data_IF_108192985116
#
_entry.id   IF_108192985116
#
_cell.length_a   1.000
_cell.length_b   1.000
_cell.length_c   1.000
_cell.angle_alpha   90.00
_cell.angle_beta   90.00
_cell.angle_gamma   90.00
#
_symmetry.space_group_name_H-M   'P 1'
#
loop_
_entity.id
_entity.type
_entity.pdbx_description
1 polymer ?
#
# COMPACT_ATOMS: atom_id res chain seq x y z
N UNK A 1 -17.28 6.65 -39.01
CA UNK A 1 -17.55 7.10 -37.80
C UNK A 1 -17.68 6.56 -36.56
N UNK A 2 -17.19 5.25 -36.61
CA UNK A 2 -16.67 4.39 -35.26
C UNK A 2 -15.64 4.44 -34.75
N UNK A 3 -14.33 4.43 -35.74
CA UNK A 3 -12.97 4.42 -35.82
C UNK A 3 -12.90 5.19 -34.34
N UNK A 4 -12.98 6.68 -35.09
CA UNK A 4 -12.48 8.05 -34.36
C UNK A 4 -13.08 7.94 -32.95
N UNK A 5 -14.00 7.37 -32.45
CA UNK A 5 -14.57 7.64 -31.49
C UNK A 5 -14.19 6.37 -30.41
N UNK A 6 -13.58 5.07 -30.93
CA UNK A 6 -13.35 4.50 -29.96
C UNK A 6 -11.72 4.68 -29.52
N UNK A 7 -10.89 5.34 -30.83
CA UNK A 7 -9.64 5.78 -30.32
C UNK A 7 -9.57 6.67 -28.84
N UNK A 8 -10.60 7.82 -29.26
CA UNK A 8 -10.73 9.23 -28.06
C UNK A 8 -10.92 7.84 -26.83
N UNK A 9 -12.04 7.37 -26.37
CA UNK A 9 -12.22 6.77 -25.53
C UNK A 9 -11.03 5.90 -24.89
N UNK A 10 -9.95 5.28 -25.35
CA UNK A 10 -9.34 4.51 -25.03
C UNK A 10 -8.27 5.16 -24.26
N UNK A 11 -7.65 6.13 -25.37
CA UNK A 11 -7.14 7.50 -24.92
C UNK A 11 -7.39 7.98 -23.47
N UNK A 12 -8.74 8.41 -23.13
CA UNK A 12 -9.14 9.08 -21.77
C UNK A 12 -9.00 7.80 -20.47
N UNK A 13 -9.40 6.50 -20.89
CA UNK A 13 -9.28 5.61 -20.27
C UNK A 13 -7.28 5.23 -19.81
N UNK A 14 -6.64 5.18 -20.96
CA UNK A 14 -5.49 4.93 -20.97
C UNK A 14 -5.05 6.96 -19.71
N UNK A 15 -5.23 7.37 -19.89
CA UNK A 15 -4.51 8.99 -19.25
C UNK A 15 -4.83 8.92 -18.03
N UNK A 16 -6.14 8.60 -17.66
CA UNK A 16 -6.58 8.49 -16.36
C UNK A 16 -6.01 7.19 -14.89
N UNK A 17 -5.80 6.17 -15.95
CA UNK A 17 -4.78 5.06 -15.44
C UNK A 17 -3.60 4.97 -15.45
N UNK A 18 -3.28 5.36 -16.37
CA UNK A 18 -1.63 5.74 -16.29
C UNK A 18 -1.06 7.13 -15.04
N UNK A 19 -2.18 7.66 -14.66
CA UNK A 19 -1.90 9.13 -13.71
C UNK A 19 -2.40 8.17 -12.52
N UNK A 20 -2.90 7.14 -12.00
CA UNK A 20 -3.05 7.03 -10.58
C UNK A 20 -1.35 7.12 -10.05
N UNK A 21 -0.14 6.64 -10.43
CA UNK A 21 0.53 6.01 -9.47
C UNK A 21 1.24 8.00 -9.17
N UNK A 22 1.38 8.55 -10.14
CA UNK A 22 1.08 10.18 -10.26
C UNK A 22 0.64 11.07 -9.58
N UNK A 23 -1.05 10.63 -9.41
CA UNK A 23 -1.71 10.93 -8.56
C UNK A 23 -1.33 10.97 -6.82
N UNK A 24 -1.28 9.86 -6.91
CA UNK A 24 -0.30 9.32 -5.46
C UNK A 24 0.43 10.35 -4.62
N UNK A 25 1.38 10.82 -5.60
CA UNK A 25 3.22 11.73 -5.58
C UNK A 25 1.89 13.11 -4.95
N UNK A 26 1.32 13.24 -5.48
CA UNK A 26 0.80 14.78 -5.96
C UNK A 26 -0.10 15.09 -4.68
N UNK A 27 -0.51 13.98 -4.33
CA UNK A 27 -1.56 14.01 -2.99
C UNK A 27 -3.02 13.69 -3.15
N UNK A 28 -3.69 13.41 -2.23
CA UNK A 28 -4.95 13.13 -2.12
C UNK A 28 -6.08 13.53 -2.42
N UNK A 29 -6.10 14.56 -2.79
CA UNK A 29 -7.16 15.83 -3.43
C UNK A 29 -7.45 15.26 -5.02
N UNK A 30 -5.62 15.07 -5.62
CA UNK A 30 -5.66 14.81 -7.10
C UNK A 30 -6.02 13.48 -6.74
N UNK A 31 -5.37 12.04 -6.37
CA UNK A 31 -5.76 10.77 -6.03
C UNK A 31 -7.49 10.42 -6.21
N UNK A 32 -8.21 11.75 -4.99
CA UNK A 32 -9.54 11.22 -5.15
C UNK A 32 -9.95 11.75 -6.68
N UNK A 33 -9.69 12.95 -7.09
CA UNK A 33 -10.31 13.22 -8.49
C UNK A 33 -9.95 12.34 -9.61
N UNK A 34 -8.42 11.71 -9.61
CA UNK A 34 -8.80 10.79 -10.81
C UNK A 34 -9.46 9.82 -10.58
N UNK A 35 -9.90 9.25 -9.12
CA UNK A 35 -10.48 7.77 -9.04
C UNK A 35 -12.18 8.05 -9.38
N UNK A 36 -12.27 9.67 -9.53
CA UNK A 36 -13.77 9.77 -9.94
C UNK A 36 -14.08 9.98 -11.02
N UNK A 37 -13.14 10.22 -11.91
CA UNK A 37 -13.17 10.23 -13.16
C UNK A 37 -12.72 8.99 -14.08
N UNK A 38 -12.05 7.88 -13.53
CA UNK A 38 -12.14 6.39 -13.55
C UNK A 38 -13.63 6.01 -13.38
N UNK A 39 -13.59 6.38 -12.37
CA UNK A 39 -15.72 5.87 -11.96
C UNK A 39 -17.01 6.80 -13.25
N UNK A 40 -16.86 7.63 -13.47
CA UNK A 40 -17.50 8.12 -14.45
C UNK A 40 -17.37 7.80 -15.59
N UNK A 41 -16.09 7.25 -15.80
CA UNK A 41 -15.60 6.57 -17.17
C UNK A 41 -16.29 5.24 -17.32
N UNK A 42 -16.27 4.74 -16.31
CA UNK A 42 -16.89 3.20 -16.31
C UNK A 42 -18.62 3.22 -16.06
N UNK A 43 -18.89 4.16 -15.23
CA UNK A 43 -20.56 4.51 -15.38
C UNK A 43 -21.26 4.94 -16.86
N UNK A 44 -20.55 5.78 -17.14
CA UNK A 44 -20.64 5.75 -18.57
C UNK A 44 -20.96 4.36 -19.41
N UNK A 45 -19.76 3.24 -19.45
CA UNK A 45 -19.75 2.45 -20.22
C UNK A 45 -21.16 0.91 -19.76
N UNK A 46 -21.11 0.91 -18.42
CA UNK A 46 -22.22 0.31 -18.23
C UNK A 46 -23.65 0.84 -18.48
N UNK A 47 -23.60 2.54 -18.40
CA UNK A 47 -25.24 2.75 -18.82
C UNK A 47 -25.59 2.39 -20.63
N UNK A 48 -24.51 2.06 -21.17
CA UNK A 48 -24.33 1.87 -22.25
C UNK A 48 -24.29 0.33 -22.88
N UNK A 49 -23.57 -0.30 -21.95
CA UNK A 49 -24.00 -1.71 -21.87
C UNK A 49 -24.73 -2.57 -21.03
N UNK A 50 -26.01 -2.33 -21.03
CA UNK A 50 -27.13 -3.30 -20.58
C UNK A 50 -26.64 -4.89 -19.95
N UNK A 51 -26.37 -5.15 -20.99
CA UNK A 51 -26.03 -6.32 -20.38
C UNK A 51 -25.02 -7.04 -19.35
N UNK A 52 -23.78 -6.18 -19.39
CA UNK A 52 -22.77 -5.89 -18.37
C UNK A 52 -23.11 -5.31 -17.19
N UNK A 53 -24.07 -4.03 -17.18
CA UNK A 53 -24.61 -3.68 -15.97
C UNK A 53 -24.81 -5.05 -15.22
N UNK A 54 -26.04 -5.71 -16.22
CA UNK A 54 -26.88 -6.81 -15.45
C UNK A 54 -25.97 -7.78 -15.00
N UNK A 55 -24.49 -8.18 -15.66
CA UNK A 55 -23.55 -9.81 -14.82
C UNK A 55 -22.64 -8.65 -13.93
N UNK A 56 -22.48 -7.59 -13.92
CA UNK A 56 -22.43 -6.94 -12.63
C UNK A 56 -23.11 -6.78 -11.57
N UNK A 57 -24.18 -6.30 -11.69
CA UNK A 57 -25.33 -6.76 -10.33
C UNK A 57 -25.21 -8.23 -9.49
N UNK A 58 -24.70 -8.96 -11.06
CA UNK A 58 -25.18 -10.30 -10.10
C UNK A 58 -24.28 -10.99 -10.02
N UNK A 59 -22.89 -10.45 -9.76
CA UNK A 59 -21.35 -11.03 -9.78
C UNK A 59 -21.42 -10.91 -8.41
N UNK A 60 -21.20 -12.68 -7.78
CA UNK A 60 -20.86 -12.62 -6.16
C UNK A 60 -19.59 -11.37 -5.70
N UNK A 61 -18.53 -11.36 -6.80
CA UNK A 61 -17.77 -10.08 -5.76
C UNK A 61 -18.58 -8.91 -5.38
N UNK A 62 -19.87 -8.66 -6.14
CA UNK A 62 -20.26 -7.21 -6.01
C UNK A 62 -21.06 -7.60 -4.83
N UNK A 63 -21.70 -8.80 -4.76
CA UNK A 63 -22.46 -9.31 -3.41
C UNK A 63 -21.82 -8.88 -2.33
N UNK A 64 -20.42 -9.37 -2.48
CA UNK A 64 -19.68 -9.18 -1.28
C UNK A 64 -19.01 -8.19 -0.61
N UNK A 65 -19.04 -7.16 -2.00
CA UNK A 65 -18.09 -5.97 -1.77
C UNK A 65 -19.59 -5.19 -1.27
N UNK A 66 -20.45 -5.25 -1.44
CA UNK A 66 -21.85 -4.57 -1.53
C UNK A 66 -22.41 -4.93 -0.09
N UNK A 67 -22.25 -6.24 0.86
CA UNK A 67 -22.34 -6.70 2.27
C UNK A 67 -21.62 -5.73 2.78
N UNK A 68 -19.90 -5.82 2.59
CA UNK A 68 -19.00 -5.40 3.03
C UNK A 68 -19.60 -3.58 3.71
N UNK A 69 -19.89 -2.65 2.77
CA UNK A 69 -20.27 -1.76 2.58
C UNK A 69 -21.50 -1.43 3.14
N UNK A 70 -22.50 -2.35 3.49
CA UNK A 70 -23.72 -2.33 3.95
C UNK A 70 -23.38 -2.44 5.66
N UNK A 71 -22.27 -3.16 6.01
CA UNK A 71 -21.11 -3.52 7.30
C UNK A 71 -21.11 -2.04 7.90
N UNK A 72 -19.69 -1.84 7.03
CA UNK A 72 -18.98 -0.42 7.45
C UNK A 72 -20.37 0.94 7.45
N UNK A 73 -21.88 1.13 7.00
CA UNK A 73 -22.44 2.08 7.11
C UNK A 73 -22.61 1.96 8.56
N UNK A 74 -23.55 0.26 8.83
CA UNK A 74 -23.59 -0.20 10.05
C UNK A 74 -23.18 0.26 11.64
N UNK A 75 -21.86 -0.24 10.93
CA UNK A 75 -20.65 0.13 12.31
C UNK A 75 -20.41 1.64 12.24
N UNK A 76 -20.53 2.09 11.36
CA UNK A 76 -20.53 3.83 11.59
C UNK A 76 -21.31 4.38 12.22
N UNK A 77 -22.71 3.91 12.49
CA UNK A 77 -23.65 4.35 12.72
C UNK A 77 -23.61 4.13 14.40
N UNK A 78 -22.83 2.91 14.74
CA UNK A 78 -22.80 2.56 16.15
C UNK A 78 -21.42 3.31 16.71
N UNK A 79 -20.50 3.81 15.97
CA UNK A 79 -19.09 4.37 16.49
C UNK A 79 -19.28 5.39 17.19
N UNK A 80 -18.05 5.82 18.30
CA UNK A 80 -18.45 6.66 19.05
C UNK A 80 -18.86 8.25 18.65
N UNK A 81 -18.23 8.49 17.28
CA UNK A 81 -18.20 9.64 16.49
C UNK A 81 -18.67 9.11 15.14
N UNK A 82 -20.30 8.91 15.00
CA UNK A 82 -20.97 8.68 14.24
C UNK A 82 -21.03 9.37 12.69
N UNK A 83 -20.89 10.59 12.99
CA UNK A 83 -20.82 11.61 12.12
C UNK A 83 -19.41 11.47 11.13
N UNK A 84 -18.19 11.52 11.59
CA UNK A 84 -17.21 11.20 10.84
C UNK A 84 -17.02 9.53 10.50
N UNK A 85 -17.31 8.91 10.66
CA UNK A 85 -17.77 7.55 10.47
C UNK A 85 -18.45 7.04 9.89
N UNK A 86 -20.18 7.73 9.46
CA UNK A 86 -21.08 7.76 8.46
C UNK A 86 -19.89 8.47 7.13
N UNK A 87 -19.83 9.11 7.15
CA UNK A 87 -19.29 9.87 6.25
C UNK A 87 -18.18 8.99 5.40
N UNK A 88 -17.69 8.52 6.36
CA UNK A 88 -16.84 7.79 5.46
C UNK A 88 -17.53 6.53 5.17
N UNK A 89 -18.03 5.99 5.60
CA UNK A 89 -19.02 4.62 5.15
C UNK A 89 -19.61 4.62 3.86
N UNK A 90 -20.43 5.59 3.61
CA UNK A 90 -20.96 6.15 2.79
C UNK A 90 -20.50 6.17 1.31
N UNK A 91 -18.80 7.04 1.72
CA UNK A 91 -18.10 7.37 0.61
C UNK A 91 -17.10 6.29 0.19
N UNK A 92 -17.48 5.33 0.92
CA UNK A 92 -16.77 4.01 0.42
C UNK A 92 -17.48 3.05 -0.65
N UNK A 93 -18.60 3.38 -0.87
CA UNK A 93 -18.97 3.10 -2.35
C UNK A 93 -18.03 3.01 -3.53
N UNK A 94 -17.59 4.04 -3.47
CA UNK A 94 -16.71 4.73 -4.60
C UNK A 94 -15.64 3.66 -5.53
N UNK A 95 -15.10 2.73 -4.10
CA UNK A 95 -14.21 1.89 -4.20
C UNK A 95 -14.82 0.66 -4.58
N UNK A 96 -16.29 0.29 -4.75
CA UNK A 96 -16.94 -0.90 -5.61
C UNK A 96 -16.61 -0.59 -7.12
N UNK A 97 -16.82 0.64 -7.21
CA UNK A 97 -16.46 0.70 -8.53
C UNK A 97 -15.82 0.97 -9.26
N UNK A 98 -14.33 1.41 -8.38
CA UNK A 98 -13.37 1.43 -9.20
C UNK A 98 -13.08 0.15 -9.57
N UNK A 99 -12.95 -1.06 -8.15
CA UNK A 99 -12.54 -2.76 -8.49
C UNK A 99 -13.13 -2.64 -9.64
N UNK A 100 -14.49 -2.81 -9.52
CA UNK A 100 -15.06 -3.20 -10.98
C UNK A 100 -14.73 -2.36 -12.60
N UNK A 101 -14.54 -1.14 -12.16
CA UNK A 101 -13.74 -0.02 -13.46
C UNK A 101 -12.13 -0.58 -14.18
N UNK A 102 -11.37 -1.23 -12.57
CA UNK A 102 -10.30 -1.73 -13.01
C UNK A 102 -10.35 -3.28 -13.40
N UNK A 103 -11.39 -4.32 -13.41
CA UNK A 103 -12.09 -5.49 -14.14
C UNK A 103 -12.64 -5.01 -15.55
N UNK A 104 -13.45 -4.67 -15.72
CA UNK A 104 -13.11 -4.28 -17.00
C UNK A 104 -12.57 -3.40 -18.09
N UNK A 105 -11.82 -2.30 -17.61
CA UNK A 105 -10.78 -1.54 -18.26
C UNK A 105 -9.56 -2.54 -18.72
N UNK A 106 -9.16 -3.17 -17.69
CA UNK A 106 -8.00 -4.11 -18.17
C UNK A 106 -8.02 -5.36 -18.25
N UNK A 107 -9.01 -5.61 -18.53
CA UNK A 107 -9.56 -6.92 -19.77
C UNK A 107 -8.57 -6.88 -21.18
N UNK A 108 -8.99 -5.51 -21.44
CA UNK A 108 -7.86 -5.46 -22.78
C UNK A 108 -6.59 -5.40 -22.67
N UNK A 109 -6.13 -6.18 -22.74
CA UNK A 109 -4.21 -6.76 -22.93
C UNK A 109 -3.22 -5.54 -23.44
N UNK A 110 -3.79 -4.81 -24.65
CA UNK A 110 -3.15 -3.50 -24.87
C UNK A 110 -3.30 -2.03 -24.27
N UNK A 111 -4.26 -1.98 -23.63
CA UNK A 111 -4.59 -1.22 -22.77
C UNK A 111 -3.81 -1.38 -21.45
N UNK A 112 -3.99 -2.71 -20.83
CA UNK A 112 -3.18 -3.27 -19.72
C UNK A 112 -1.67 -3.19 -19.90
N UNK A 113 -1.39 -2.93 -20.74
CA UNK A 113 0.23 -3.25 -20.97
C UNK A 113 0.81 -2.09 -21.17
N UNK A 114 0.10 -0.95 -21.95
CA UNK A 114 0.46 0.47 -22.02
C UNK A 114 0.51 0.96 -20.34
N UNK A 115 -0.78 0.84 -19.65
CA UNK A 115 -0.59 1.68 -18.34
C UNK A 115 0.28 0.83 -17.31
N UNK A 116 0.65 -0.32 -17.27
CA UNK A 116 1.40 -1.10 -16.21
C UNK A 116 3.04 -0.46 -16.79
N UNK A 117 3.17 -0.53 -18.08
CA UNK A 117 4.82 0.15 -18.51
C UNK A 117 4.72 1.68 -17.89
N UNK A 118 3.52 2.57 -17.83
CA UNK A 118 3.76 3.69 -17.54
C UNK A 118 4.45 3.60 -15.82
N UNK A 119 3.12 3.16 -15.01
CA UNK A 119 3.50 2.83 -14.04
C UNK A 119 4.66 2.41 -13.81
N UNK A 120 5.29 1.24 -14.24
CA UNK A 120 6.74 0.80 -14.21
C UNK A 120 8.18 1.73 -14.25
N UNK A 121 7.53 2.87 -15.56
CA UNK A 121 8.78 3.44 -15.76
C UNK A 121 8.19 5.04 -14.38
N UNK A 122 7.64 5.82 -13.95
CA UNK A 122 6.50 6.22 -13.00
C UNK A 122 7.74 5.92 -11.40
N UNK A 123 7.37 4.29 -11.00
CA UNK A 123 8.29 3.33 -10.15
C UNK A 123 9.51 3.14 -10.28
N UNK A 124 10.41 3.44 -11.52
CA UNK A 124 11.81 3.39 -11.87
C UNK A 124 12.04 5.01 -11.21
N UNK A 125 11.44 6.00 -11.92
CA UNK A 125 12.13 7.64 -11.47
C UNK A 125 11.75 7.67 -10.05
N UNK A 126 10.62 7.35 -9.08
CA UNK A 126 11.03 7.55 -7.67
C UNK A 126 11.73 6.68 -6.84
N UNK A 127 12.06 5.22 -7.25
CA UNK A 127 13.36 4.76 -7.03
C UNK A 127 14.78 4.95 -7.67
N UNK A 128 15.17 6.11 -8.75
CA UNK A 128 15.91 6.88 -8.70
C UNK A 128 16.12 7.83 -8.05
N UNK A 129 15.05 8.33 -7.58
CA UNK A 129 15.01 9.76 -6.73
C UNK A 129 15.05 9.23 -5.30
N UNK A 130 14.56 8.35 -5.08
CA UNK A 130 14.92 7.39 -3.21
C UNK A 130 16.82 7.39 -3.15
N UNK A 131 17.46 6.61 -4.26
CA UNK A 131 19.13 6.35 -4.17
C UNK A 131 19.56 7.74 -4.42
N UNK A 132 18.99 9.03 -5.50
CA UNK A 132 19.31 9.59 -5.32
C UNK A 132 19.92 10.65 -3.56
N UNK A 133 18.40 10.45 -3.02
CA UNK A 133 18.44 11.17 -1.70
C UNK A 133 18.72 10.56 -0.86
N UNK A 134 19.49 9.21 -0.74
CA UNK A 134 20.13 8.79 0.06
C UNK A 134 21.73 8.83 -0.35
N UNK A 135 22.50 9.63 -1.52
CA UNK A 135 24.11 9.42 -1.32
C UNK A 135 23.86 11.06 -0.94
N UNK A 136 23.10 11.98 -1.59
CA UNK A 136 23.21 13.46 -1.16
C UNK A 136 22.30 14.09 -0.61
N UNK A 137 21.52 13.42 0.56
CA UNK A 137 20.71 13.92 1.44
C UNK A 137 19.75 15.02 1.09
N UNK A 138 19.66 14.99 -0.10
CA UNK A 138 18.39 15.66 -0.45
C UNK A 138 17.68 15.12 -1.71
N UNK A 139 16.50 15.40 -1.86
CA UNK A 139 15.84 14.48 -3.66
C UNK A 139 16.57 15.29 -4.42
N UNK A 140 15.72 15.07 -5.58
CA UNK A 140 16.09 15.91 -6.96
C UNK A 140 15.69 17.32 -6.61
N UNK A 141 14.71 17.52 -6.32
CA UNK A 141 13.78 18.77 -6.04
C UNK A 141 14.42 19.08 -4.99
N UNK A 142 15.41 19.15 -4.30
CA UNK A 142 16.06 19.59 -3.28
C UNK A 142 15.13 19.59 -1.67
N UNK A 143 14.71 19.08 -1.51
CA UNK A 143 13.31 18.25 0.10
C UNK A 143 14.59 17.81 0.43
N UNK A 144 14.87 17.95 1.73
CA UNK A 144 15.03 17.10 2.70
C UNK A 144 14.23 16.13 3.58
N UNK A 145 14.61 15.19 4.21
CA UNK A 145 13.46 14.42 5.07
C UNK A 145 13.54 15.58 6.16
N UNK A 146 12.51 15.07 6.35
CA UNK A 146 11.91 15.81 8.41
C UNK A 146 12.50 14.68 9.31
N UNK A 147 13.09 13.36 9.30
CA UNK A 147 13.70 12.53 9.81
C UNK A 147 15.50 12.26 9.30
N UNK A 148 16.27 13.76 9.06
CA UNK A 148 17.23 13.71 8.26
C UNK A 148 18.37 12.16 9.02
N UNK A 149 18.60 11.44 7.72
CA UNK A 149 19.70 10.37 8.12
C UNK A 149 18.79 9.02 8.64
N UNK A 150 17.37 8.85 8.69
CA UNK A 150 16.66 7.96 9.10
C UNK A 150 15.21 7.41 8.02
N UNK A 151 14.81 8.53 7.66
CA UNK A 151 13.83 8.31 6.65
C UNK A 151 14.45 9.08 5.57
N UNK A 152 13.71 8.27 4.48
CA UNK A 152 14.02 8.89 3.01
C UNK A 152 12.20 9.14 2.45
N UNK A 153 11.87 10.45 2.10
CA UNK A 153 10.71 11.23 1.69
C UNK A 153 10.35 10.88 -0.01
N UNK A 154 11.13 11.19 -0.70
CA UNK A 154 11.48 11.15 -2.20
C UNK A 154 10.52 12.38 -2.49
N UNK A 155 9.87 12.22 -3.49
CA UNK A 155 8.47 13.67 -3.98
C UNK A 155 7.57 13.34 -3.20
N UNK A 156 7.44 12.99 -1.64
CA UNK A 156 6.36 12.92 -0.79
C UNK A 156 6.72 14.34 -0.12
N UNK A 157 7.57 14.65 -0.07
CA UNK A 157 7.63 15.79 0.78
C UNK A 157 8.30 15.39 2.50
N UNK A 158 6.66 15.48 3.16
CA UNK A 158 7.15 15.52 4.41
C UNK A 158 6.15 14.35 5.61
N UNK A 159 5.82 13.25 4.08
CA UNK A 159 5.03 12.31 4.45
C UNK A 159 6.09 11.03 4.32
N UNK A 160 6.26 9.86 4.87
CA UNK A 160 7.12 9.25 5.58
C UNK A 160 6.18 7.55 4.55
N UNK A 161 5.85 7.86 3.45
CA UNK A 161 4.85 6.80 3.07
C UNK A 161 5.65 6.33 1.81
N UNK A 162 6.65 6.48 1.22
CA UNK A 162 7.32 6.49 -0.31
C UNK A 162 7.30 4.40 -0.08
N UNK A 163 7.76 3.79 0.80
CA UNK A 163 7.96 2.70 1.24
C UNK A 163 7.00 2.37 0.65
N UNK A 164 5.30 2.66 1.03
CA UNK A 164 4.24 1.93 1.05
C UNK A 164 4.24 2.25 0.00
N UNK A 165 4.16 3.36 -0.82
CA UNK A 165 3.73 3.61 -2.07
C UNK A 165 4.13 2.78 -3.14
N UNK A 166 5.37 2.50 -3.38
CA UNK A 166 6.71 1.50 -4.06
C UNK A 166 5.55 -0.11 -3.41
N UNK A 167 5.51 -0.67 -2.58
CA UNK A 167 4.84 -1.74 -2.40
C UNK A 167 3.67 -2.19 -2.92
N UNK A 168 2.58 -1.08 -3.20
CA UNK A 168 1.37 -1.10 -3.43
C UNK A 168 1.55 -1.53 -5.30
N UNK A 169 2.35 -0.66 -6.25
CA UNK A 169 2.41 -0.89 -7.32
C UNK A 169 3.25 -2.22 -7.78
N UNK A 170 4.05 -2.24 -6.52
CA UNK A 170 5.46 -3.19 -6.89
C UNK A 170 4.95 -5.39 -7.30
N UNK A 171 3.95 -5.31 -6.97
CA UNK A 171 3.60 -6.78 -7.16
C UNK A 171 2.74 -6.81 -8.09
N UNK A 172 1.88 -5.58 -9.07
CA UNK A 172 1.34 -6.02 -10.01
C UNK A 172 2.69 -5.54 -11.26
N UNK A 173 3.41 -5.04 -10.98
CA UNK A 173 4.25 -4.82 -12.40
C UNK A 173 5.16 -5.69 -12.28
N UNK A 174 6.02 -6.32 -10.99
CA UNK A 174 6.41 -7.60 -11.24
C UNK A 174 5.98 -8.92 -11.74
N UNK A 175 4.13 -9.30 -11.04
CA UNK A 175 3.75 -10.18 -11.79
C UNK A 175 3.52 -9.95 -13.57
N UNK A 176 3.10 -8.86 -13.95
CA UNK A 176 3.19 -9.08 -15.42
C UNK A 176 4.14 -9.23 -15.82
N UNK A 177 5.54 -8.54 -15.71
CA UNK A 177 6.28 -8.95 -16.43
C UNK A 177 7.31 -10.69 -16.65
N UNK A 178 6.23 -11.42 -15.21
CA UNK A 178 6.80 -12.73 -14.40
C UNK A 178 5.88 -13.31 -15.55
N UNK A 179 4.71 -13.37 -15.81
CA UNK A 179 3.41 -13.79 -16.75
C UNK A 179 4.03 -13.94 -18.17
N UNK A 180 4.39 -12.85 -18.50
CA UNK A 180 4.74 -12.24 -19.92
C UNK A 180 5.98 -13.10 -20.38
N UNK A 181 6.53 -13.97 -19.54
CA UNK A 181 7.90 -14.47 -19.76
C UNK A 181 9.09 -13.93 -19.90
N UNK A 182 8.86 -12.49 -19.60
CA UNK A 182 10.59 -11.39 -19.16
C UNK A 182 10.51 -12.14 -17.87
N UNK A 183 10.96 -13.11 -17.17
CA UNK A 183 11.67 -13.56 -15.43
C UNK A 183 12.59 -12.71 -15.46
N UNK A 184 13.63 -12.60 -16.35
CA UNK A 184 15.06 -11.71 -15.58
C UNK A 184 14.13 -10.39 -15.51
N UNK A 185 13.73 -9.66 -16.38
CA UNK A 185 13.09 -8.42 -16.60
C UNK A 185 12.35 -7.73 -15.07
N UNK A 186 11.31 -9.41 -14.98
CA UNK A 186 11.12 -9.15 -13.70
C UNK A 186 11.66 -9.49 -12.30
N UNK A 187 12.72 -10.21 -12.46
CA UNK A 187 13.37 -10.28 -11.02
C UNK A 187 14.46 -8.85 -10.72
N UNK A 188 14.82 -8.31 -11.98
CA UNK A 188 15.90 -6.78 -12.02
C UNK A 188 14.59 -6.07 -11.17
N UNK A 189 14.05 -5.82 -12.07
CA UNK A 189 12.61 -4.98 -11.29
C UNK A 189 12.44 -5.14 -9.54
N UNK A 190 12.06 -6.46 -9.65
CA UNK A 190 11.67 -6.69 -8.08
C UNK A 190 13.08 -6.43 -7.14
N UNK A 191 14.32 -6.60 -7.72
CA UNK A 191 15.32 -6.02 -6.99
C UNK A 191 15.86 -4.57 -6.99
N UNK A 192 14.94 -3.61 -8.25
CA UNK A 192 15.52 -2.37 -7.64
C UNK A 192 14.17 -1.74 -6.90
N UNK A 193 12.95 -2.30 -6.72
CA UNK A 193 11.78 -1.62 -5.90
C UNK A 193 12.05 -2.11 -4.42
N UNK A 194 12.71 -3.45 -4.51
CA UNK A 194 12.83 -3.86 -2.92
C UNK A 194 14.08 -3.26 -2.69
N UNK A 195 15.28 -2.92 -3.06
CA UNK A 195 16.14 -2.30 -2.51
C UNK A 195 15.50 -0.39 -2.40
N UNK A 196 15.13 -0.07 -2.64
CA UNK A 196 14.54 1.74 -3.27
C UNK A 196 13.66 1.09 -1.67
N UNK A 197 12.69 0.25 -1.46
CA UNK A 197 11.61 0.02 -0.12
C UNK A 197 12.92 -0.38 0.84
N UNK A 198 14.02 -1.06 1.05
CA UNK A 198 14.77 -1.07 2.17
C UNK A 198 15.63 0.01 2.47
N UNK A 199 15.72 0.71 1.53
CA UNK A 199 16.42 2.23 2.02
C UNK A 199 15.66 3.35 2.20
N UNK A 200 14.48 3.57 2.07
CA UNK A 200 13.15 4.19 2.52
C UNK A 200 13.38 4.16 4.39
N UNK A 201 13.97 2.84 4.80
CA UNK A 201 13.90 2.75 6.37
C UNK A 201 12.19 2.59 7.13
N UNK A 202 11.17 2.58 6.17
CA UNK A 202 10.29 2.00 6.59
C UNK A 202 10.29 0.86 7.16
N UNK A 203 10.14 0.20 8.47
CA UNK A 203 10.65 -1.29 9.15
C UNK A 203 8.97 -2.19 8.74
N UNK A 204 7.92 -1.56 9.24
CA UNK A 204 7.05 -2.46 8.73
C UNK A 204 6.79 -2.56 7.30
N UNK A 205 7.15 -1.71 5.90
CA UNK A 205 6.90 -1.92 4.57
C UNK A 205 8.07 -2.76 4.50
N UNK A 206 9.56 -2.39 4.47
CA UNK A 206 10.48 -4.03 4.83
C UNK A 206 9.97 -5.23 5.35
N UNK A 207 9.53 -5.26 6.42
CA UNK A 207 8.56 -6.70 7.23
C UNK A 207 7.63 -7.50 5.97
N UNK A 208 6.78 -6.77 5.80
CA UNK A 208 5.83 -6.79 4.51
C UNK A 208 6.55 -7.66 3.10
N UNK A 209 7.31 -6.79 3.00
CA UNK A 209 7.83 -7.61 1.80
C UNK A 209 8.74 -8.77 1.77
N UNK A 210 9.59 -8.63 2.87
CA UNK A 210 10.34 -9.95 3.55
C UNK A 210 8.99 -11.28 3.71
N UNK A 211 8.41 -10.65 4.04
CA UNK A 211 7.30 -11.75 4.31
C UNK A 211 6.51 -12.34 2.63
N UNK A 212 6.10 -11.39 1.74
CA UNK A 212 5.70 -11.65 0.75
C UNK A 212 7.00 -12.58 -0.14
N UNK A 213 7.87 -12.01 -0.31
CA UNK A 213 9.17 -12.87 -0.86
C UNK A 213 9.41 -14.32 -0.38
N UNK A 214 9.41 -14.32 0.67
CA UNK A 214 9.10 -15.45 1.60
C UNK A 214 7.88 -16.25 0.47
N UNK A 215 6.66 -15.80 0.76
CA UNK A 215 5.67 -16.82 -0.24
C UNK A 215 5.48 -16.72 -1.57
N UNK A 216 6.56 -15.56 -2.43
CA UNK A 216 6.61 -16.21 -3.55
C UNK A 216 7.54 -17.25 -3.97
N UNK A 217 8.33 -17.07 -3.25
CA UNK A 217 9.54 -17.94 -3.40
C UNK A 217 9.06 -19.97 -3.28
N UNK A 218 7.89 -19.85 -2.03
CA UNK A 218 7.36 -21.39 -2.03
C UNK A 218 6.43 -21.50 -3.05
N UNK A 219 5.47 -20.44 -3.28
CA UNK A 219 4.36 -20.73 -3.81
C UNK A 219 4.34 -20.36 -5.51
N UNK A 220 5.26 -19.57 -5.61
CA UNK A 220 4.87 -18.88 -7.09
C UNK A 220 6.29 -19.34 -8.20
N UNK A 221 7.65 -18.94 -7.68
CA UNK A 221 8.12 -20.01 -8.17
C UNK A 221 8.55 -21.47 -8.83
N UNK A 222 8.54 -21.95 -9.64
CA UNK A 222 8.26 -23.09 -10.26
C UNK A 222 9.77 -23.16 -10.31
N UNK A 223 10.87 -22.91 -10.68
CA UNK A 223 12.24 -23.07 -11.29
C UNK A 223 12.87 -23.31 -10.12
N UNK A 224 13.90 -24.13 -9.74
CA UNK A 224 14.80 -23.95 -8.40
C UNK A 224 15.87 -23.26 -8.27
N UNK A 225 16.25 -23.01 -9.94
CA UNK A 225 17.56 -22.04 -10.34
C UNK A 225 16.95 -20.06 -9.86
N UNK A 226 15.35 -19.75 -9.79
CA UNK A 226 14.68 -18.65 -9.86
C UNK A 226 14.97 -19.04 -8.19
N UNK A 227 14.17 -19.59 -7.71
CA UNK A 227 14.11 -20.05 -6.52
C UNK A 227 15.93 -18.98 -5.41
N UNK A 228 16.76 -20.35 -5.75
CA UNK A 228 17.86 -20.18 -5.18
C UNK A 228 18.10 -18.09 -5.70
N UNK A 229 18.31 -17.96 -7.28
CA UNK A 229 18.84 -16.42 -7.52
C UNK A 229 17.69 -15.31 -6.54
N UNK A 230 16.59 -15.26 -6.46
CA UNK A 230 15.81 -14.13 -5.35
C UNK A 230 16.41 -14.79 -3.66
N UNK A 231 16.49 -16.01 -3.35
CA UNK A 231 16.83 -16.07 -1.64
C UNK A 231 18.23 -15.37 -1.92
N UNK A 232 19.52 -15.92 -2.66
CA UNK A 232 20.43 -15.22 -2.15
C UNK A 232 20.96 -13.84 -2.67
N UNK A 233 19.46 -13.12 -3.83
CA UNK A 233 19.88 -11.56 -4.14
C UNK A 233 19.48 -10.93 -2.80
N UNK A 234 18.14 -11.47 -2.24
CA UNK A 234 17.50 -10.81 -0.92
C UNK A 234 18.33 -10.85 0.30
N UNK A 235 19.34 -12.15 0.70
CA UNK A 235 20.15 -11.75 1.48
C UNK A 235 20.90 -11.23 1.74
N UNK A 236 21.53 -10.97 0.38
CA UNK A 236 22.89 -10.35 0.21
C UNK A 236 22.67 -9.24 0.15
N UNK A 237 21.40 -8.09 -0.29
CA UNK A 237 20.95 -7.06 0.12
C UNK A 237 20.07 -6.48 1.30
N UNK A 238 20.13 -7.42 2.05
CA UNK A 238 19.54 -7.25 3.43
C UNK A 238 21.05 -6.67 4.49
N UNK A 239 21.84 -7.72 3.89
CA UNK A 239 23.43 -7.65 4.42
C UNK A 239 23.80 -6.27 4.66
N UNK A 240 24.03 -5.92 2.58
CA UNK A 240 24.32 -4.44 2.38
C UNK A 240 23.50 -3.61 3.25
N UNK A 241 22.73 -3.92 3.49
CA UNK A 241 21.91 -1.96 3.61
C UNK A 241 22.02 -2.34 5.72
N UNK A 242 21.82 -3.72 6.30
CA UNK A 242 22.66 -3.95 7.56
C UNK A 242 24.16 -3.12 8.06
N UNK A 243 25.21 -3.16 6.82
CA UNK A 243 26.17 -2.90 6.96
C UNK A 243 26.36 -0.95 6.68
N UNK A 244 25.05 -0.69 6.36
CA UNK A 244 24.96 0.93 6.14
C UNK A 244 25.29 1.62 7.53
N UNK A 245 25.82 2.30 7.48
CA UNK A 245 25.61 3.40 9.30
C UNK A 245 24.23 3.86 9.78
N UNK A 246 23.68 5.00 8.72
CA UNK A 246 22.66 5.19 8.89
C UNK A 246 21.45 4.44 8.73
N UNK A 247 21.32 3.40 7.86
CA UNK A 247 19.96 2.84 8.18
C UNK A 247 20.73 1.38 9.14
N UNK A 248 21.87 1.25 8.33
CA UNK A 248 21.68 -0.34 9.49
C UNK A 248 22.21 -0.43 11.44
N UNK A 249 22.50 1.20 11.70
CA UNK A 249 21.71 1.57 12.83
C UNK A 249 20.39 1.76 13.32
N UNK A 250 19.76 1.92 12.78
CA UNK A 250 18.26 2.21 12.86
C UNK A 250 18.00 0.66 13.01
N UNK A 251 17.65 -0.23 11.98
CA UNK A 251 17.77 -1.54 12.36
C UNK A 251 17.90 -2.29 13.51
N UNK A 252 19.40 -2.29 13.71
CA UNK A 252 20.29 -2.99 14.72
C UNK A 252 19.79 -2.61 15.93
N UNK A 253 19.44 -0.88 16.18
CA UNK A 253 18.92 -0.71 17.82
C UNK A 253 17.51 -1.41 17.88
N UNK A 254 16.44 -1.89 16.57
CA UNK A 254 15.24 -2.26 16.91
C UNK A 254 15.61 -3.52 17.66
N UNK A 255 16.73 -4.48 16.70
CA UNK A 255 17.07 -5.69 17.19
C UNK A 255 17.37 -5.87 18.67
N UNK A 256 18.87 -4.73 19.24
CA UNK A 256 18.90 -4.38 20.42
C UNK A 256 18.19 -4.16 21.41
N UNK A 257 17.22 -3.26 21.24
CA UNK A 257 16.12 -3.46 21.75
C UNK A 257 15.06 -4.38 22.23
N UNK A 258 15.27 -5.19 21.36
CA UNK A 258 14.61 -6.41 21.33
C UNK A 258 15.53 -7.67 22.24
N UNK A 259 16.77 -7.94 21.70
CA UNK A 259 17.61 -8.42 22.64
C UNK A 259 18.64 -8.10 24.32
N UNK A 260 18.00 -7.15 23.97
CA UNK A 260 18.06 -6.22 25.84
C UNK A 260 16.96 -6.51 26.60
N UNK A 261 15.30 -6.66 25.98
CA UNK A 261 14.73 -7.07 26.20
C UNK A 261 14.60 -9.14 26.85
N UNK A 262 15.38 -9.76 26.28
CA UNK A 262 15.22 -11.28 25.87
C UNK A 262 16.94 -11.53 27.28
N UNK A 263 17.67 -10.56 27.44
CA UNK A 263 18.49 -10.78 28.41
C UNK A 263 18.11 -10.80 30.06
N UNK A 264 17.41 -9.20 29.88
CA UNK A 264 17.37 -9.45 31.14
C UNK A 264 16.20 -10.34 32.00
N UNK A 265 15.89 -10.78 33.12
CA UNK A 265 15.15 -10.76 34.12
C UNK A 265 13.75 -10.16 34.09
N UNK A 266 13.76 -8.80 34.12
CA UNK A 266 12.65 -7.85 33.56
C UNK A 266 12.14 -7.49 32.26
N UNK A 267 12.49 -8.31 31.41
CA UNK A 267 12.04 -9.00 29.76
C UNK A 267 10.85 -8.37 30.00
N UNK A 268 9.57 -9.13 30.97
CA UNK A 268 8.14 -9.05 30.77
C UNK A 268 7.85 -7.19 30.78
N UNK A 269 8.57 -6.38 32.02
CA UNK A 269 8.38 -4.75 32.13
C UNK A 269 8.72 -4.40 30.66
N UNK A 270 9.86 -4.51 30.32
CA UNK A 270 10.30 -3.93 29.38
C UNK A 270 10.09 -3.70 28.04
N UNK A 271 9.44 -4.70 27.65
CA UNK A 271 8.98 -5.56 26.40
C UNK A 271 7.34 -4.41 26.37
N UNK A 272 6.71 -4.88 27.50
CA UNK A 272 5.36 -3.90 27.85
C UNK A 272 5.23 -2.17 28.18
N UNK A 273 6.96 -1.87 28.01
CA UNK A 273 6.49 -0.57 27.87
C UNK A 273 7.38 -0.16 26.56
N UNK A 274 7.31 -0.69 25.86
CA UNK A 274 8.03 -0.19 24.26
C UNK A 274 6.44 0.31 23.36
N UNK A 275 6.62 1.21 22.89
CA UNK A 275 5.42 1.83 22.47
C UNK A 275 4.12 1.57 21.62
N UNK A 276 5.00 0.07 20.70
CA UNK A 276 3.87 -0.81 19.85
C UNK A 276 3.30 -1.79 21.05
N UNK A 277 3.83 -2.31 22.08
CA UNK A 277 3.04 -3.17 22.83
C UNK A 277 1.95 -2.41 23.99
N UNK A 278 2.41 -1.20 24.24
CA UNK A 278 0.84 -0.32 24.57
C UNK A 278 0.05 -0.13 23.53
N UNK A 279 0.33 0.02 22.52
CA UNK A 279 -0.43 0.42 21.45
C UNK A 279 -1.17 -0.74 20.77
N UNK A 280 -0.69 -1.98 21.27
CA UNK A 280 -1.34 -3.04 20.90
C UNK A 280 -2.46 -3.78 22.32
N UNK A 281 -2.13 -3.69 22.96
CA UNK A 281 -2.36 -3.75 24.95
C UNK A 281 -3.89 -2.53 24.69
N UNK A 282 -3.78 -1.46 24.24
CA UNK A 282 -4.38 -0.58 24.30
C UNK A 282 -5.85 -0.75 23.21
N UNK A 283 -5.47 -1.40 21.73
CA UNK A 283 -6.60 -1.78 21.11
C UNK A 283 -6.84 -3.54 21.35
N UNK A 284 -6.09 -4.10 22.26
CA UNK A 284 -6.98 -5.38 22.95
C UNK A 284 -7.77 -5.21 24.23
N UNK A 285 -7.84 -3.99 24.94
CA UNK A 285 -8.54 -3.42 25.74
C UNK A 285 -9.99 -3.06 24.98
N UNK A 286 -9.88 -1.80 23.79
CA UNK A 286 -10.37 -1.56 23.08
C UNK A 286 -11.79 -2.90 22.42
N UNK A 287 -10.71 -4.01 21.77
CA UNK A 287 -11.93 -4.87 21.59
C UNK A 287 -12.38 -5.34 22.46
N UNK A 288 -11.90 -5.92 22.96
CA UNK A 288 -12.93 -6.66 24.70
C UNK A 288 -14.17 -5.76 25.29
N UNK A 289 -14.28 -4.88 25.00
CA UNK A 289 -15.08 -3.43 25.42
C UNK A 289 -16.11 -3.81 24.76
N UNK A 290 -15.36 -3.58 22.87
CA UNK A 290 -16.76 -3.72 21.68
C UNK A 290 -16.02 -5.17 20.78
N UNK A 291 -16.55 -5.63 21.48
CA UNK A 291 -15.86 -7.17 20.80
C UNK A 291 -16.81 -7.27 19.05
N UNK A 292 -18.01 -7.16 19.13
CA UNK A 292 -18.97 -7.62 18.05
C UNK A 292 -18.65 -6.73 16.99
N UNK A 293 -19.08 -5.46 17.23
CA UNK A 293 -18.60 -4.09 16.09
C UNK A 293 -17.58 -3.55 16.33
N UNK A 294 -16.88 -3.41 17.19
CA UNK A 294 -15.68 -2.34 17.19
C UNK A 294 -16.15 -0.95 17.80
N UNK A 295 -15.42 -0.26 17.47
CA UNK A 295 -15.56 1.07 17.97
C UNK A 295 -16.26 1.89 16.90
N UNK A 296 -16.15 1.66 15.01
CA UNK A 296 -16.64 2.29 14.11
C UNK A 296 -15.44 2.35 13.29
N UNK A 297 -15.14 2.94 11.98
CA UNK A 297 -14.54 3.62 11.68
C UNK A 297 -13.89 4.69 11.54
N UNK A 298 -12.55 4.54 11.91
CA UNK A 298 -11.55 5.32 12.35
C UNK A 298 -11.89 6.35 13.53
N UNK A 299 -12.55 5.64 14.46
CA UNK A 299 -12.94 6.46 15.78
C UNK A 299 -12.00 5.67 17.05
N UNK A 300 -10.40 4.94 16.38
CA UNK A 300 -9.98 4.29 16.92
C UNK A 300 -9.19 5.20 18.38
N UNK A 301 -8.43 6.42 17.38
CA UNK A 301 -7.76 7.42 18.67
C UNK A 301 -9.09 7.80 19.76
N UNK A 302 -9.88 8.52 19.34
CA UNK A 302 -11.14 8.49 20.39
C UNK A 302 -11.65 7.86 21.43
N UNK A 303 -11.78 6.17 20.75
CA UNK A 303 -11.52 5.11 21.62
C UNK A 303 -10.23 5.13 22.83
N UNK A 304 -8.98 5.46 22.50
CA UNK A 304 -8.02 5.79 22.91
C UNK A 304 -8.24 6.85 24.25
N UNK A 305 -8.44 7.76 23.88
CA UNK A 305 -8.60 9.03 24.09
C UNK A 305 -9.56 8.72 25.71
N UNK A 306 -10.83 8.48 25.32
CA UNK A 306 -11.66 7.82 26.62
C UNK A 306 -11.15 6.59 27.47
N UNK A 307 -10.43 5.63 27.17
CA UNK A 307 -9.50 4.64 27.57
C UNK A 307 -8.96 5.42 28.51
N UNK A 308 -7.71 6.18 28.54
CA UNK A 308 -7.00 7.26 28.97
C UNK A 308 -7.82 8.10 30.36
N UNK A 309 -8.73 8.46 29.90
CA UNK A 309 -9.86 9.61 30.91
C UNK A 309 -10.04 8.29 31.89
N UNK A 310 -10.55 7.53 31.49
CA UNK A 310 -11.08 6.17 32.77
C UNK A 310 -10.09 5.66 33.34
N UNK A 311 -8.60 5.48 32.83
CA UNK A 311 -7.75 5.25 34.04
C UNK A 311 -7.53 6.34 34.82
N UNK A 312 -7.19 7.51 34.20
CA UNK A 312 -6.93 8.13 34.96
C UNK A 312 -7.98 8.89 36.30
N UNK A 313 -9.08 8.00 35.92
CA UNK A 313 -9.96 8.72 37.24
C UNK A 313 -10.07 7.45 38.11
N UNK A 314 -9.37 6.43 37.85
CA UNK A 314 -8.93 5.18 38.75
C UNK A 314 -7.49 5.46 39.55
#
# INVERSE_FOLDING_TARGET
MGEKKLINKDNFVLLFFSLLPVSFIIGNAILELNIIFIILLFIKEIIRDQKYLYQFLRSSLFLILSILWIYLIFNSLIGINYENSLRRGIFFFRYIFLVFALIYFLKNETLRNKIINFWTLVLLIVSFDIFFEFIFGQNILGFESPMKNERIVSFFQDELIVGSYLSTFLFIIVGKFYFDEKKYSSIILFLIFFISILITGERSISLKILFSVFLIIFFVLNKPKLKILTLISSILLIILILSTENLGNRYKNTFKSLNKSFVDQKLYLNILNTKYINQSLFSFEILKQNFLFGVGTKNYLEACSELKRTSDKK
#
